data_IF_333139156188
#
_entry.id   IF_333139156188
#
_cell.length_a   1.000
_cell.length_b   1.000
_cell.length_c   1.000
_cell.angle_alpha   90.00
_cell.angle_beta   90.00
_cell.angle_gamma   90.00
#
_symmetry.space_group_name_H-M   'P 1'
#
loop_
_entity.id
_entity.type
_entity.pdbx_description
1 polymer ?
#
# COMPACT_ATOMS: atom_id res chain seq x y z
N UNK A 1 7.44 -15.37 10.56
CA UNK A 1 6.06 -13.67 9.85
C UNK A 1 6.52 -13.46 9.04
N UNK A 2 7.97 -12.75 8.48
CA UNK A 2 8.66 -12.20 7.37
C UNK A 2 8.56 -13.47 5.85
N UNK A 3 8.65 -14.45 6.31
CA UNK A 3 8.39 -15.40 4.93
C UNK A 3 6.98 -15.45 4.37
N UNK A 4 6.21 -15.28 5.07
CA UNK A 4 4.76 -15.08 4.64
C UNK A 4 4.24 -14.04 4.15
N UNK A 5 5.12 -13.22 4.29
CA UNK A 5 4.95 -11.98 3.28
C UNK A 5 5.76 -12.05 1.85
N UNK A 6 5.02 -12.12 0.57
CA UNK A 6 5.50 -12.26 -0.79
C UNK A 6 6.62 -11.21 -0.75
N UNK A 7 6.85 -10.45 -0.49
CA UNK A 7 8.14 -9.04 -0.67
C UNK A 7 9.50 -9.21 0.49
N UNK A 8 9.34 -10.33 1.29
CA UNK A 8 10.33 -10.93 2.00
C UNK A 8 10.49 -10.00 3.18
N UNK A 9 10.34 -8.98 3.50
CA UNK A 9 10.42 -7.90 4.16
C UNK A 9 8.97 -7.21 5.35
N UNK A 10 9.48 -6.70 6.44
CA UNK A 10 8.63 -6.11 7.34
C UNK A 10 8.11 -4.55 6.24
N UNK A 11 6.72 -4.38 6.36
CA UNK A 11 6.69 -3.02 5.77
C UNK A 11 6.96 -1.91 6.64
N UNK A 12 7.05 -0.94 6.05
CA UNK A 12 7.74 0.32 6.82
C UNK A 12 6.94 1.30 6.69
N UNK A 13 7.14 2.39 7.36
CA UNK A 13 5.94 3.35 7.64
C UNK A 13 6.14 4.32 5.91
N UNK A 14 7.16 4.18 5.27
CA UNK A 14 7.24 4.68 3.71
C UNK A 14 6.31 4.10 2.93
N UNK A 15 6.01 2.65 2.84
CA UNK A 15 5.07 1.67 2.04
C UNK A 15 3.76 2.34 2.04
N UNK A 16 3.35 2.61 3.47
CA UNK A 16 1.97 3.40 3.15
C UNK A 16 1.73 4.38 3.23
N UNK A 17 2.52 5.98 3.55
CA UNK A 17 2.98 6.58 2.93
C UNK A 17 2.67 7.00 1.55
N UNK A 18 3.58 6.53 0.71
CA UNK A 18 3.72 6.54 -0.45
C UNK A 18 2.12 6.13 -1.17
N UNK A 19 1.17 5.77 -0.59
CA UNK A 19 -0.10 4.96 -1.54
C UNK A 19 -0.97 5.99 -0.71
N UNK A 20 -0.78 6.63 0.58
CA UNK A 20 -1.64 7.87 0.37
C UNK A 20 -1.16 9.27 0.51
N UNK A 21 -0.13 8.74 -0.22
CA UNK A 21 0.11 10.55 -1.34
C UNK A 21 -0.71 10.50 -2.70
N UNK A 22 0.13 9.21 -2.96
CA UNK A 22 -0.48 8.37 -4.49
C UNK A 22 -2.26 8.93 -4.30
N UNK A 23 -2.95 8.02 -3.20
CA UNK A 23 -4.50 8.79 -3.45
C UNK A 23 -5.06 10.30 -3.21
N UNK A 24 -4.23 10.90 -2.33
CA UNK A 24 -3.72 12.31 -1.80
C UNK A 24 -4.16 13.38 -3.48
N UNK A 25 -2.98 12.67 -4.95
CA UNK A 25 -2.60 12.74 -5.65
C UNK A 25 -3.38 13.16 -7.20
N UNK A 26 -4.02 13.77 -7.73
CA UNK A 26 -4.64 14.45 -9.34
C UNK A 26 -4.29 13.06 -10.48
N UNK A 27 -3.99 12.13 -9.63
CA UNK A 27 -3.17 10.71 -10.18
C UNK A 27 -4.33 9.53 -9.94
N UNK A 28 -4.86 9.93 -8.66
CA UNK A 28 -5.96 8.80 -7.93
C UNK A 28 -7.23 9.85 -8.68
N UNK A 29 -7.27 10.71 -9.31
CA UNK A 29 -8.99 11.36 -10.00
C UNK A 29 -10.12 10.77 -10.27
N UNK A 30 -9.50 9.66 -10.57
CA UNK A 30 -10.93 8.24 -10.59
C UNK A 30 -11.24 7.46 -9.66
N UNK A 31 -10.66 7.56 -8.55
CA UNK A 31 -10.19 6.38 -7.47
C UNK A 31 -11.36 6.86 -6.39
N UNK A 32 -12.22 6.33 -5.97
CA UNK A 32 -13.39 6.44 -4.39
C UNK A 32 -14.28 5.28 -4.07
N UNK A 33 -14.41 4.94 -3.16
CA UNK A 33 -15.32 4.22 -1.98
C UNK A 33 -14.29 2.60 -2.44
N UNK A 34 -12.59 2.88 -2.69
CA UNK A 34 -11.80 2.12 -2.72
C UNK A 34 -11.30 1.47 -1.66
N UNK A 35 -10.64 0.37 -1.09
CA UNK A 35 -9.79 0.03 -0.31
C UNK A 35 -8.44 -0.22 -0.60
N UNK A 36 -7.45 0.31 -0.82
CA UNK A 36 -6.36 -0.36 -0.90
C UNK A 36 -5.51 -0.78 0.31
N UNK A 37 -4.89 -1.99 -0.49
CA UNK A 37 -4.41 -2.78 0.99
C UNK A 37 -2.24 -3.25 0.91
N UNK A 38 -1.82 -2.05 1.47
CA UNK A 38 -0.37 -2.20 1.61
C UNK A 38 0.11 -3.21 2.19
N UNK A 39 0.14 -4.63 1.82
CA UNK A 39 0.54 -5.66 2.95
C UNK A 39 1.83 -6.20 2.04
N UNK A 40 2.14 -5.56 1.41
CA UNK A 40 3.51 -6.60 0.72
C UNK A 40 3.14 -8.09 0.48
N UNK A 41 2.07 -8.14 -0.18
CA UNK A 41 1.44 -9.44 -0.99
C UNK A 41 0.66 -10.15 0.14
N UNK A 42 0.82 -9.81 1.40
CA UNK A 42 -0.09 -10.65 2.78
C UNK A 42 -1.29 -10.72 2.00
N UNK A 43 -2.37 -11.56 2.15
CA UNK A 43 -4.14 -11.34 2.09
C UNK A 43 -3.95 -12.38 3.52
#
# INVERSE_FOLDING_TARGET
IIAMTPLGRFGLPDDVARVAVFLASDEASWLTGERITASGGWR
#
